data_IF_471072405900
#
_entry.id   IF_471072405900
#
_cell.length_a   1.000
_cell.length_b   1.000
_cell.length_c   1.000
_cell.angle_alpha   90.00
_cell.angle_beta   90.00
_cell.angle_gamma   90.00
#
_symmetry.space_group_name_H-M   'P 1'
#
loop_
_entity.id
_entity.type
_entity.pdbx_description
1 polymer ?
#
# COMPACT_ATOMS: atom_id res chain seq x y z
N UNK A 1 5.30 -0.61 15.27
CA UNK A 1 5.43 -1.28 14.12
C UNK A 1 4.70 0.05 13.05
N UNK A 2 5.87 0.07 11.94
CA UNK A 2 5.62 1.14 10.74
C UNK A 2 5.11 0.35 9.36
N UNK A 3 4.84 1.57 8.79
CA UNK A 3 3.50 0.82 7.70
C UNK A 3 3.98 1.95 6.58
N UNK A 4 4.62 1.37 4.69
CA UNK A 4 4.87 2.54 4.04
C UNK A 4 3.18 2.35 3.25
N UNK A 5 2.64 3.50 3.24
CA UNK A 5 1.71 3.07 2.20
C UNK A 5 1.80 3.80 1.12
N UNK A 6 1.56 3.40 -0.34
CA UNK A 6 2.20 3.71 -1.38
C UNK A 6 0.71 3.93 -2.30
N UNK A 7 1.14 4.40 -3.42
CA UNK A 7 -0.03 4.42 -4.54
C UNK A 7 0.80 4.78 -5.55
N UNK A 8 -0.20 4.07 -7.22
CA UNK A 8 0.88 3.99 -7.94
C UNK A 8 0.40 5.51 -9.20
N UNK A 9 0.22 6.22 -8.33
CA UNK A 9 -0.68 7.85 -8.69
C UNK A 9 -0.67 8.52 -7.63
N UNK A 10 -0.57 9.97 -8.38
CA UNK A 10 -0.60 10.82 -6.82
C UNK A 10 -1.82 11.37 -6.53
N UNK A 11 -2.86 11.02 -7.62
CA UNK A 11 -4.36 11.36 -7.24
C UNK A 11 -4.96 10.54 -5.98
N UNK A 12 -4.81 9.22 -5.97
CA UNK A 12 -4.87 8.31 -5.44
C UNK A 12 -4.60 8.36 -4.15
N UNK A 13 -2.80 8.93 -3.90
CA UNK A 13 -2.00 9.19 -2.83
C UNK A 13 -2.89 9.88 -2.31
N UNK A 14 -3.62 11.09 -2.59
CA UNK A 14 -3.94 11.99 -2.00
C UNK A 14 -5.31 12.04 -1.32
N UNK A 15 -6.37 10.92 -2.55
CA UNK A 15 -7.57 10.89 -1.69
C UNK A 15 -7.60 9.40 -0.77
N UNK A 16 -6.63 9.00 -0.75
CA UNK A 16 -6.31 8.06 0.03
C UNK A 16 -5.49 8.34 1.90
N UNK A 17 -5.12 9.74 1.43
CA UNK A 17 -4.69 10.50 2.86
C UNK A 17 -6.08 11.11 3.39
N UNK A 18 -7.05 11.66 2.83
CA UNK A 18 -8.33 12.22 3.18
C UNK A 18 -8.71 11.46 3.65
N UNK A 19 -9.08 10.29 3.59
CA UNK A 19 -9.81 8.97 3.70
C UNK A 19 -9.57 8.85 5.48
N UNK A 20 -8.18 9.47 5.80
CA UNK A 20 -7.66 9.53 7.42
C UNK A 20 -7.40 10.33 8.51
N UNK A 21 -7.50 11.49 7.32
CA UNK A 21 -7.45 12.75 7.90
C UNK A 21 -8.39 14.16 6.77
N UNK A 22 -9.31 14.99 7.35
CA UNK A 22 -9.87 15.61 6.74
C UNK A 22 -9.26 16.72 7.01
N UNK A 23 -8.19 16.81 7.41
CA UNK A 23 -6.97 18.22 7.84
C UNK A 23 -5.74 18.24 7.06
N UNK A 24 -6.12 18.25 5.97
CA UNK A 24 -4.26 18.58 4.66
C UNK A 24 -3.61 19.60 5.85
N UNK A 25 -2.91 18.88 6.62
CA UNK A 25 -1.40 19.50 7.42
C UNK A 25 -0.73 19.30 5.99
N UNK A 26 0.30 20.65 6.00
CA UNK A 26 1.34 20.67 5.04
C UNK A 26 2.54 19.59 4.90
N UNK A 27 1.92 18.91 3.64
CA UNK A 27 2.19 17.55 3.36
C UNK A 27 3.08 17.45 2.10
N UNK A 28 4.65 16.97 1.75
CA UNK A 28 5.37 17.23 0.60
C UNK A 28 4.75 15.47 0.19
N UNK A 29 4.22 15.48 -1.12
CA UNK A 29 4.17 14.37 -1.56
C UNK A 29 5.87 13.76 -2.37
N UNK A 30 6.11 12.67 -1.75
CA UNK A 30 7.25 11.83 -2.44
C UNK A 30 6.97 10.65 -3.67
N UNK A 31 7.42 10.64 -4.68
CA UNK A 31 7.29 9.78 -5.75
C UNK A 31 8.74 9.27 -4.51
N UNK A 32 8.28 7.36 -5.24
CA UNK A 32 9.60 6.76 -5.06
C UNK A 32 9.29 5.16 -5.55
N UNK A 33 10.65 5.12 -6.13
CA UNK A 33 11.29 4.36 -7.14
C UNK A 33 11.20 2.73 -6.50
N UNK A 34 10.51 1.93 -5.92
CA UNK A 34 10.06 0.32 -5.59
C UNK A 34 10.56 -0.47 -6.61
N UNK A 35 11.48 -1.15 -6.14
CA UNK A 35 11.35 -2.79 -6.67
C UNK A 35 11.19 -3.85 -5.31
N UNK A 36 10.19 -4.60 -6.17
CA UNK A 36 9.74 -5.44 -4.77
C UNK A 36 9.69 -7.00 -5.26
N UNK A 37 9.85 -8.08 -5.45
CA UNK A 37 9.83 -9.28 -5.72
C UNK A 37 9.25 -10.36 -4.53
N UNK A 38 8.15 -11.45 -4.63
CA UNK A 38 7.35 -11.41 -5.35
C UNK A 38 6.30 -10.38 -4.79
N UNK A 39 5.41 -9.28 -5.94
CA UNK A 39 4.13 -8.91 -5.58
C UNK A 39 3.03 -9.70 -6.09
N UNK A 40 2.01 -9.52 -5.05
CA UNK A 40 0.16 -10.47 -5.62
C UNK A 40 -0.19 -8.87 -5.88
N UNK A 41 -0.73 -9.01 -7.39
CA UNK A 41 -0.71 -8.11 -8.24
C UNK A 41 -2.59 -8.27 -9.09
N UNK A 42 -3.10 -7.71 -8.92
CA UNK A 42 -4.71 -7.61 -9.01
C UNK A 42 -5.30 -6.51 -10.04
N UNK A 43 -4.00 -5.59 -10.50
CA UNK A 43 -4.28 -4.94 -11.07
C UNK A 43 -5.32 -4.52 -12.44
N UNK A 44 -5.44 -5.58 -13.07
CA UNK A 44 -7.07 -6.12 -14.29
C UNK A 44 -7.32 -7.49 -13.40
N UNK A 45 -8.01 -7.23 -12.10
CA UNK A 45 -9.06 -7.61 -11.43
C UNK A 45 -8.56 -9.12 -10.93
N UNK A 46 -9.70 -10.02 -10.67
CA UNK A 46 -9.38 -11.33 -10.07
C UNK A 46 -10.32 -12.34 -11.18
N UNK A 47 -8.75 -12.89 -11.76
CA UNK A 47 -9.20 -14.53 -12.78
C UNK A 47 -8.94 -15.81 -11.72
N UNK A 48 -10.08 -16.37 -12.01
CA UNK A 48 -10.53 -17.38 -11.21
C UNK A 48 -9.89 -18.60 -11.59
N UNK A 49 -8.76 -18.67 -12.58
CA UNK A 49 -7.83 -19.69 -12.55
C UNK A 49 -6.35 -19.10 -12.65
N UNK A 50 -6.01 -17.59 -11.66
CA UNK A 50 -4.96 -17.57 -11.16
C UNK A 50 -4.42 -17.65 -10.02
N UNK A 51 -6.14 -17.03 -9.45
CA UNK A 51 -6.18 -16.72 -7.85
C UNK A 51 -6.93 -17.49 -7.23
N UNK A 52 -7.10 -18.22 -6.13
CA UNK A 52 -8.23 -18.99 -5.42
C UNK A 52 -9.43 -18.40 -4.60
N UNK A 53 -10.64 -18.66 -4.80
CA UNK A 53 -11.77 -18.08 -4.63
C UNK A 53 -12.32 -17.23 -3.35
N UNK A 54 -11.28 -17.42 -2.30
CA UNK A 54 -10.94 -16.19 -1.10
C UNK A 54 -10.39 -15.18 -1.55
N UNK A 55 -9.80 -14.21 -2.64
CA UNK A 55 -9.65 -13.51 -3.04
C UNK A 55 -10.55 -12.66 -3.68
N UNK A 56 -11.28 -13.21 -4.27
CA UNK A 56 -12.57 -12.59 -4.82
C UNK A 56 -13.07 -11.62 -4.20
N UNK A 57 -13.11 -11.61 -2.84
CA UNK A 57 -13.61 -10.19 -1.82
C UNK A 57 -12.37 -9.81 -1.16
N UNK A 58 -11.49 -9.85 -2.06
CA UNK A 58 -10.09 -9.29 -0.80
C UNK A 58 -10.04 -7.78 -0.93
N UNK A 59 -11.06 -7.10 -1.41
CA UNK A 59 -11.84 -5.30 -1.57
C UNK A 59 -13.31 -6.00 -0.49
N UNK A 60 -13.24 -6.54 0.33
CA UNK A 60 -14.38 -6.31 0.94
C UNK A 60 -14.40 -5.05 1.89
N UNK A 61 -15.39 -5.00 2.71
CA UNK A 61 -15.69 -3.90 3.78
C UNK A 61 -15.09 -4.32 4.92
N UNK A 62 -13.95 -4.45 5.41
CA UNK A 62 -13.42 -5.59 6.27
C UNK A 62 -13.88 -4.76 7.75
N UNK A 63 -13.73 -3.26 7.47
CA UNK A 63 -14.49 -2.82 8.69
C UNK A 63 -15.86 -3.19 9.34
N UNK A 64 -16.68 -3.31 8.56
CA UNK A 64 -18.19 -3.59 8.48
C UNK A 64 -17.73 -5.06 9.00
N UNK A 65 -17.41 -6.09 8.60
CA UNK A 65 -16.95 -7.23 8.76
C UNK A 65 -16.46 -8.10 10.34
N UNK A 66 -15.58 -7.23 10.44
CA UNK A 66 -14.88 -6.94 11.58
C UNK A 66 -15.62 -5.88 12.80
N UNK A 67 -15.89 -5.35 13.04
CA UNK A 67 -16.50 -4.32 14.16
C UNK A 67 -17.99 -4.53 14.08
N UNK A 68 -18.73 -4.84 13.03
CA UNK A 68 -20.06 -5.17 13.27
C UNK A 68 -20.40 -6.79 13.11
N UNK A 69 -19.67 -7.65 12.82
CA UNK A 69 -20.40 -9.05 11.89
C UNK A 69 -19.55 -9.77 13.20
N UNK A 70 -18.20 -9.65 13.39
CA UNK A 70 -17.44 -10.22 14.22
C UNK A 70 -16.93 -11.42 13.18
N UNK A 71 -16.92 -11.26 12.32
CA UNK A 71 -15.69 -12.05 11.44
C UNK A 71 -14.80 -12.00 10.99
N UNK A 72 -13.98 -12.99 10.78
CA UNK A 72 -12.84 -12.81 10.01
C UNK A 72 -12.76 -11.97 8.53
N UNK A 73 -12.28 -10.96 8.24
CA UNK A 73 -12.33 -10.37 6.96
C UNK A 73 -11.23 -11.54 5.88
N UNK A 74 -12.40 -11.70 4.63
CA UNK A 74 -11.13 -12.37 3.50
C UNK A 74 -10.21 -11.95 3.00
N UNK A 75 -10.07 -10.52 3.23
CA UNK A 75 -8.79 -9.62 2.58
C UNK A 75 -7.76 -10.05 3.71
N UNK A 76 -8.04 -10.66 4.96
CA UNK A 76 -6.71 -10.92 5.88
C UNK A 76 -6.50 -12.03 5.64
N UNK A 77 -7.46 -13.25 5.33
CA UNK A 77 -6.69 -14.39 4.72
C UNK A 77 -6.29 -14.31 3.55
N UNK A 78 -6.46 -13.87 2.62
CA UNK A 78 -5.59 -13.10 1.23
C UNK A 78 -4.02 -12.87 1.55
N UNK A 79 -4.21 -11.78 2.77
CA UNK A 79 -3.25 -11.42 3.15
C UNK A 79 -2.15 -12.89 3.82
N UNK A 80 -2.50 -13.22 4.48
CA UNK A 80 -1.96 -14.42 5.31
C UNK A 80 -1.28 -15.68 4.38
N UNK A 81 -2.32 -15.64 2.83
CA UNK A 81 -1.74 -16.66 1.94
C UNK A 81 -0.66 -16.22 1.14
N UNK A 82 -0.83 -14.82 0.99
CA UNK A 82 0.28 -13.94 0.17
C UNK A 82 1.71 -13.90 0.94
N UNK A 83 1.47 -13.63 2.36
CA UNK A 83 3.05 -13.64 3.08
C UNK A 83 3.27 -15.27 3.35
N UNK A 84 2.42 -16.46 3.06
CA UNK A 84 3.25 -17.59 3.07
C UNK A 84 3.56 -18.07 2.07
N UNK A 85 2.93 -17.60 0.59
CA UNK A 85 3.66 -17.46 -0.82
C UNK A 85 5.39 -16.77 -0.84
N UNK A 86 5.43 -15.94 0.00
CA UNK A 86 6.74 -14.55 -0.13
C UNK A 86 6.26 -13.70 -0.11
N UNK A 87 4.81 -13.75 -0.49
CA UNK A 87 4.06 -12.28 -1.20
C UNK A 87 3.91 -11.38 -0.34
N UNK A 88 4.11 -9.70 -0.95
CA UNK A 88 3.72 -8.72 -0.05
C UNK A 88 2.30 -8.19 -0.78
N UNK A 89 1.27 -8.50 0.13
CA UNK A 89 0.10 -7.59 0.01
C UNK A 89 0.64 -5.68 0.20
N UNK A 90 0.90 -5.29 -0.45
CA UNK A 90 1.20 -3.83 -1.27
C UNK A 90 0.59 -2.98 -0.14
N UNK A 91 0.81 -2.76 1.36
CA UNK A 91 0.54 -1.96 2.44
C UNK A 91 2.08 -2.43 2.79
N UNK A 92 3.02 -1.60 2.74
CA UNK A 92 4.53 -2.40 3.09
C UNK A 92 4.83 -1.93 4.20
N UNK A 93 4.57 -2.85 5.14
CA UNK A 93 5.00 -3.48 6.25
C UNK A 93 6.23 -4.12 6.38
N UNK A 94 7.30 -3.16 7.00
CA UNK A 94 8.78 -3.58 6.95
C UNK A 94 9.23 -5.25 7.48
N UNK A 95 9.19 -5.97 6.49
CA UNK A 95 10.54 -7.07 6.17
C UNK A 95 10.70 -7.57 4.89
N UNK A 96 11.37 -6.42 3.86
CA UNK A 96 11.92 -6.35 2.79
C UNK A 96 13.05 -7.13 2.27
N UNK A 97 13.11 -7.77 1.77
CA UNK A 97 14.18 -9.05 0.96
C UNK A 97 15.14 -8.37 0.64
N UNK A 98 16.02 -8.76 0.66
CA UNK A 98 17.48 -8.08 0.29
C UNK A 98 17.66 -8.17 -1.27
N UNK A 99 16.81 -8.07 -1.76
CA UNK A 99 16.46 -7.67 -3.12
C UNK A 99 15.25 -6.80 -3.47
N UNK A 100 14.59 -6.30 -2.56
CA UNK A 100 13.95 -5.45 -2.51
C UNK A 100 14.26 -3.99 -2.32
N UNK A 101 14.18 -2.67 -2.75
CA UNK A 101 14.71 -1.27 -2.60
C UNK A 101 13.55 -0.73 -2.84
N UNK A 102 13.42 0.41 -1.79
CA UNK A 102 12.75 1.71 -1.86
C UNK A 102 13.70 2.65 -1.97
N UNK A 103 13.54 3.72 -3.30
CA UNK A 103 14.21 4.67 -3.11
C UNK A 103 13.13 5.83 -3.53
N UNK A 104 13.56 7.18 -3.11
CA UNK A 104 13.07 8.38 -3.42
C UNK A 104 13.48 8.48 -5.04
N UNK A 105 12.42 9.17 -5.31
CA UNK A 105 12.50 9.62 -6.96
C UNK A 105 12.64 11.05 -6.92
N UNK A 106 13.82 11.56 -6.66
CA UNK A 106 13.70 12.92 -7.15
C UNK A 106 14.79 13.53 -8.18
N UNK A 107 14.69 12.91 -9.78
CA UNK A 107 15.49 13.26 -10.70
C UNK A 107 16.15 14.87 -10.96
N UNK A 108 15.23 15.71 -10.12
CA UNK A 108 15.17 17.34 -10.71
C UNK A 108 15.73 18.06 -9.28
N UNK A 109 16.49 16.94 -8.37
CA UNK A 109 16.42 17.29 -6.89
C UNK A 109 15.85 18.89 -6.06
N UNK A 110 14.55 18.47 -6.58
CA UNK A 110 13.50 19.73 -6.15
C UNK A 110 12.83 19.44 -4.80
N UNK A 111 13.00 18.00 -4.15
CA UNK A 111 12.61 17.81 -2.71
C UNK A 111 13.40 18.59 -2.10
N UNK A 112 12.48 19.07 -0.67
CA UNK A 112 13.33 19.40 0.49
C UNK A 112 14.64 18.33 1.33
N UNK A 113 15.63 19.15 1.05
CA UNK A 113 16.87 18.67 1.66
C UNK A 113 17.34 18.80 3.27
N UNK A 114 16.75 19.43 3.39
CA UNK A 114 16.41 19.74 5.18
C UNK A 114 15.28 20.15 5.34
N UNK A 115 15.10 20.30 6.73
CA UNK A 115 13.90 21.33 7.47
C UNK A 115 13.73 22.92 6.90
N UNK A 116 14.74 23.50 6.25
CA UNK A 116 14.84 24.74 6.17
C UNK A 116 14.75 25.20 4.69
N UNK A 117 14.73 23.85 3.80
CA UNK A 117 14.61 24.02 2.29
C UNK A 117 12.93 23.48 1.91
N UNK A 118 12.01 23.49 2.88
CA UNK A 118 10.90 23.40 2.72
C UNK A 118 9.76 24.56 2.32
N UNK A 119 8.84 24.70 1.03
CA UNK A 119 8.09 25.86 1.23
C UNK A 119 7.45 26.13 1.87
N UNK A 120 7.53 27.53 2.05
CA UNK A 120 6.70 28.11 3.68
C UNK A 120 4.91 28.59 3.21
#
# INVERSE_FOLDING_TARGET
MEALKLSLDAETAVLEYWQVSNLLLSGTLICHRLTVEPVVDFADGYGASTWPPTWADSRCDWRELWFNLRVEPPSWVAGDMAIAAGGINLVVVCTVAAADSLRVHDPKDALPQNQGSRPR
#
